data_IF_086222317979
#
_entry.id   IF_086222317979
#
_cell.length_a   1.000
_cell.length_b   1.000
_cell.length_c   1.000
_cell.angle_alpha   90.00
_cell.angle_beta   90.00
_cell.angle_gamma   90.00
#
_symmetry.space_group_name_H-M   'P 1'
#
loop_
_entity.id
_entity.type
_entity.pdbx_description
1 polymer ?
#
# COMPACT_ATOMS: atom_id res chain seq x y z
N UNK A 1 12.49 6.15 3.65
CA UNK A 1 11.27 5.67 2.38
C UNK A 1 10.92 6.55 1.29
N UNK A 2 10.47 6.39 0.59
CA UNK A 2 9.63 6.68 -0.44
C UNK A 2 8.86 5.90 -1.27
N UNK A 3 7.48 6.20 -1.39
CA UNK A 3 6.88 5.61 -1.85
C UNK A 3 5.50 6.63 -2.57
N UNK A 4 3.96 5.90 -3.08
CA UNK A 4 2.86 6.72 -3.46
C UNK A 4 2.14 6.54 -2.09
N UNK A 5 1.27 7.72 -2.10
CA UNK A 5 0.15 7.10 -1.15
C UNK A 5 -1.44 7.72 -2.27
N UNK A 6 -2.57 6.70 -1.63
CA UNK A 6 -3.82 7.46 -1.47
C UNK A 6 -4.52 7.15 -0.39
N UNK A 7 -5.45 8.10 -0.44
CA UNK A 7 -6.87 7.78 0.82
C UNK A 7 -7.43 7.24 -0.10
N UNK A 8 -8.56 6.46 0.37
CA UNK A 8 -9.79 5.45 -0.08
C UNK A 8 -10.76 5.94 0.76
N UNK A 9 -11.93 6.46 0.44
CA UNK A 9 -12.86 6.80 1.02
C UNK A 9 -14.40 5.75 0.70
N UNK A 10 -14.50 5.41 1.97
CA UNK A 10 -15.56 4.11 2.55
C UNK A 10 -17.05 4.77 2.30
N UNK A 11 -17.76 4.91 1.91
CA UNK A 11 -18.89 5.22 2.25
C UNK A 11 -20.03 4.11 2.65
N UNK A 12 -20.44 4.09 3.24
CA UNK A 12 -22.27 3.44 3.52
C UNK A 12 -23.56 4.03 3.70
N UNK A 13 -24.10 4.04 2.49
CA UNK A 13 -24.94 4.67 2.32
C UNK A 13 -26.78 3.66 2.76
N UNK A 14 -27.36 4.32 3.11
CA UNK A 14 -29.09 3.39 3.38
C UNK A 14 -30.06 4.42 2.57
N UNK A 15 -31.47 3.58 2.88
CA UNK A 15 -32.78 4.51 2.45
C UNK A 15 -32.62 5.90 2.13
N UNK A 16 -32.71 6.70 3.48
CA UNK A 16 -32.04 8.17 3.90
C UNK A 16 -31.22 8.75 4.20
N UNK A 17 -29.85 7.89 2.90
CA UNK A 17 -28.77 8.93 2.75
C UNK A 17 -27.50 8.11 3.44
N UNK A 18 -26.49 8.88 3.33
CA UNK A 18 -25.19 8.40 4.32
C UNK A 18 -24.93 8.28 5.62
N UNK A 19 -24.97 6.78 5.88
CA UNK A 19 -25.23 6.35 7.26
C UNK A 19 -23.65 6.23 8.28
N UNK A 20 -22.51 6.15 7.19
CA UNK A 20 -21.41 6.31 7.64
C UNK A 20 -20.22 6.63 6.45
N UNK A 21 -19.12 7.38 7.16
CA UNK A 21 -17.75 7.55 6.41
C UNK A 21 -17.16 7.41 6.93
N UNK A 22 -15.93 6.43 6.09
CA UNK A 22 -14.60 6.05 7.26
C UNK A 22 -13.33 6.00 6.05
N UNK A 23 -12.37 6.76 6.11
CA UNK A 23 -11.15 6.47 5.37
C UNK A 23 -10.48 5.15 5.48
N UNK A 24 -9.43 5.03 4.69
CA UNK A 24 -8.65 4.17 4.98
C UNK A 24 -7.09 4.69 3.99
N UNK A 25 -6.29 5.13 4.55
CA UNK A 25 -5.00 5.52 4.02
C UNK A 25 -4.15 4.47 3.73
N UNK A 26 -3.66 3.86 2.28
CA UNK A 26 -2.66 3.27 2.16
C UNK A 26 -1.52 3.88 1.39
N UNK A 27 -0.63 3.40 1.80
CA UNK A 27 1.12 3.79 1.33
C UNK A 27 2.14 2.45 0.46
N UNK A 28 2.26 2.74 -0.40
CA UNK A 28 3.10 1.81 -1.08
C UNK A 28 4.13 2.28 -0.84
N UNK A 29 5.36 1.82 -0.76
CA UNK A 29 6.19 1.87 -0.32
C UNK A 29 7.69 1.35 -1.25
N UNK A 30 7.84 2.02 -2.66
CA UNK A 30 9.15 1.14 -3.44
C UNK A 30 10.58 1.19 -2.96
N UNK A 31 10.65 2.25 -1.90
CA UNK A 31 12.49 2.57 -1.52
C UNK A 31 12.33 2.51 -0.25
N UNK A 32 12.67 1.38 1.09
CA UNK A 32 12.65 1.67 2.30
C UNK A 32 13.83 0.24 2.75
N UNK A 33 14.36 0.40 3.81
CA UNK A 33 15.31 -0.18 4.83
C UNK A 33 15.05 -1.25 5.08
N UNK A 34 14.08 -2.49 4.03
CA UNK A 34 13.44 -3.75 5.29
C UNK A 34 12.41 -3.08 6.30
N UNK A 35 12.79 -4.41 7.44
CA UNK A 35 12.22 -4.48 8.47
C UNK A 35 12.00 -3.20 9.91
N UNK A 36 13.53 -2.84 9.69
CA UNK A 36 13.96 -1.44 10.22
C UNK A 36 12.83 -0.35 9.79
N UNK A 37 12.32 0.24 8.65
CA UNK A 37 11.54 0.91 8.36
C UNK A 37 9.86 0.36 8.70
N UNK A 38 9.55 -1.10 8.78
CA UNK A 38 8.22 -1.54 9.13
C UNK A 38 8.25 -1.33 10.45
N UNK A 39 9.55 -1.49 11.55
CA UNK A 39 9.22 -1.33 12.59
C UNK A 39 8.91 0.45 12.99
N UNK A 40 9.61 0.95 12.48
CA UNK A 40 9.54 2.76 12.65
C UNK A 40 8.00 2.70 12.34
N UNK A 41 7.43 2.26 11.31
CA UNK A 41 6.14 3.32 11.02
C UNK A 41 5.46 2.34 12.02
N UNK A 42 5.34 1.08 12.33
CA UNK A 42 4.06 0.69 13.51
C UNK A 42 4.96 1.34 14.43
N UNK A 43 5.73 1.54 15.12
CA UNK A 43 6.26 2.55 16.36
C UNK A 43 5.65 3.83 16.15
N UNK A 44 5.82 4.67 15.16
CA UNK A 44 5.15 6.03 14.95
C UNK A 44 3.83 6.03 14.58
N UNK A 45 3.04 5.79 14.10
CA UNK A 45 1.98 5.54 13.43
C UNK A 45 0.91 5.76 14.80
N UNK A 46 -0.43 7.12 14.21
CA UNK A 46 -0.88 7.54 15.21
C UNK A 46 -2.36 7.20 14.70
N UNK A 47 -3.53 7.03 15.75
CA UNK A 47 -4.59 6.98 15.51
C UNK A 47 -5.30 8.59 14.37
N UNK A 48 -5.35 8.87 13.64
CA UNK A 48 -6.24 9.66 13.59
C UNK A 48 -7.93 9.99 12.83
N UNK A 49 -8.42 11.10 13.31
CA UNK A 49 -9.78 11.08 13.13
C UNK A 49 -10.24 10.73 12.12
N UNK A 50 -11.54 10.07 12.31
CA UNK A 50 -12.20 9.01 10.99
C UNK A 50 -11.54 8.25 10.15
N UNK A 51 -10.49 7.78 10.12
CA UNK A 51 -9.39 6.78 9.76
C UNK A 51 -9.20 5.30 10.37
N UNK A 52 -10.36 4.34 9.35
CA UNK A 52 -10.17 3.28 10.06
C UNK A 52 -8.77 2.06 9.67
N UNK A 53 -8.08 2.31 8.92
CA UNK A 53 -7.21 1.86 8.91
C UNK A 53 -6.09 2.72 7.83
N UNK A 54 -4.84 2.14 8.40
CA UNK A 54 -3.64 3.29 7.40
C UNK A 54 -2.55 1.57 7.23
N UNK A 55 -2.50 1.55 5.83
CA UNK A 55 -2.08 0.35 5.07
C UNK A 55 -0.92 0.88 4.83
N UNK A 56 0.37 -0.15 5.08
CA UNK A 56 1.67 0.54 4.46
C UNK A 56 1.92 -1.18 3.61
N UNK A 57 1.70 -0.75 2.30
CA UNK A 57 3.05 -2.02 1.58
C UNK A 57 4.14 -1.91 0.79
N UNK A 58 4.94 -2.64 1.49
CA UNK A 58 6.32 -2.60 1.35
C UNK A 58 6.45 -3.18 0.33
N UNK A 59 7.31 -2.76 -1.13
CA UNK A 59 7.29 -4.05 -2.05
C UNK A 59 9.26 -4.41 -2.20
N UNK A 60 9.02 -5.21 -1.82
CA UNK A 60 9.83 -6.42 -1.84
C UNK A 60 10.36 -7.22 -2.83
N UNK A 61 11.75 -7.08 -3.42
CA UNK A 61 11.96 -8.12 -4.38
C UNK A 61 12.23 -9.70 -4.23
N UNK A 62 12.68 -9.68 -2.72
CA UNK A 62 12.77 -11.23 -2.44
C UNK A 62 11.08 -11.59 -1.08
N UNK A 63 10.85 -12.81 -1.39
CA UNK A 63 9.41 -13.03 -0.19
C UNK A 63 10.30 -12.87 1.39
N UNK A 64 10.11 -12.09 2.25
CA UNK A 64 9.72 -12.36 3.66
C UNK A 64 9.11 -13.11 4.32
N UNK A 65 10.02 -13.94 5.00
CA UNK A 65 8.60 -14.83 5.89
C UNK A 65 8.17 -14.59 6.69
N UNK A 66 7.51 -12.88 6.91
CA UNK A 66 6.95 -12.19 7.81
C UNK A 66 6.38 -11.29 7.19
N UNK A 67 5.04 -11.44 6.57
CA UNK A 67 4.07 -11.44 5.46
C UNK A 67 3.28 -9.88 5.80
N UNK A 68 2.94 -9.95 7.17
CA UNK A 68 2.34 -9.20 7.63
C UNK A 68 2.11 -8.86 9.42
N UNK A 69 2.49 -7.58 9.65
CA UNK A 69 1.95 -6.91 10.89
C UNK A 69 1.37 -5.95 11.23
N UNK A 70 0.51 -6.04 12.49
CA UNK A 70 -0.28 -4.73 12.78
C UNK A 70 -0.03 -3.90 14.37
N UNK A 71 -0.74 -3.08 14.39
CA UNK A 71 -1.05 -2.32 15.90
C UNK A 71 -2.44 -2.00 15.79
N UNK A 72 -3.27 -2.37 16.68
CA UNK A 72 -4.22 -1.53 17.00
C UNK A 72 -4.45 -0.31 17.98
N UNK A 73 -4.90 0.66 17.31
CA UNK A 73 -5.41 1.79 18.30
C UNK A 73 -6.41 1.75 19.15
N UNK A 74 -6.32 2.03 20.49
CA UNK A 74 -7.34 2.19 21.69
C UNK A 74 -8.42 0.60 21.45
N UNK A 75 -7.46 -0.68 21.50
CA UNK A 75 -7.96 -2.02 21.18
C UNK A 75 -9.10 -1.88 20.10
N UNK A 76 -8.71 -0.76 19.07
CA UNK A 76 -9.70 -0.95 17.80
C UNK A 76 -10.02 0.32 17.53
N UNK A 77 -10.64 0.83 18.62
CA UNK A 77 -11.73 1.77 18.65
C UNK A 77 -11.10 3.18 17.83
N UNK A 78 -10.07 3.53 17.75
CA UNK A 78 -8.99 4.31 17.05
C UNK A 78 -8.10 3.66 15.41
N UNK A 79 -9.07 2.61 15.22
CA UNK A 79 -8.47 2.16 13.74
C UNK A 79 -6.99 1.59 13.97
N UNK A 80 -6.58 1.24 12.67
CA UNK A 80 -5.16 0.30 12.68
C UNK A 80 -4.04 0.64 12.26
N UNK A 81 -2.86 0.19 12.38
CA UNK A 81 -1.95 0.41 11.48
C UNK A 81 -1.40 -1.18 11.00
N UNK A 82 -1.37 -1.51 10.07
CA UNK A 82 -1.26 -2.62 9.12
C UNK A 82 0.39 -2.23 8.12
N UNK A 83 0.95 -3.39 8.56
CA UNK A 83 2.28 -3.41 7.31
C UNK A 83 2.15 -4.89 6.59
N UNK A 84 2.38 -4.63 5.40
CA UNK A 84 2.42 -5.37 4.82
C UNK A 84 3.84 -5.75 3.61
N UNK A 85 4.11 -7.06 3.49
CA UNK A 85 5.12 -7.69 2.51
C UNK A 85 4.96 -7.95 1.48
N UNK A 86 5.29 -7.29 0.35
CA UNK A 86 4.37 -7.88 -0.76
C UNK A 86 5.84 -7.85 -1.93
N UNK A 87 5.42 -9.30 -2.30
CA UNK A 87 6.62 -9.71 -3.41
C UNK A 87 5.89 -10.12 -5.14
N UNK A 88 6.13 -8.81 -6.15
CA UNK A 88 5.47 -9.01 -7.24
C UNK A 88 5.62 -10.33 -7.87
N UNK A 89 4.64 -10.96 -8.32
CA UNK A 89 5.04 -12.68 -9.05
C UNK A 89 4.75 -13.62 -8.11
N UNK A 90 4.20 -13.63 -6.75
CA UNK A 90 4.37 -14.19 -5.64
C UNK A 90 3.26 -14.65 -5.21
N UNK A 91 2.38 -13.84 -5.29
CA UNK A 91 0.61 -13.86 -4.97
C UNK A 91 0.78 -12.86 -4.05
N UNK A 92 -0.92 -12.32 -3.41
CA UNK A 92 -1.04 -11.17 -2.78
C UNK A 92 -1.84 -12.01 -1.85
N UNK A 93 -1.96 -11.23 -0.24
CA UNK A 93 -3.17 -11.65 1.01
C UNK A 93 -4.04 -11.39 0.18
N UNK A 94 -4.99 -12.02 0.98
CA UNK A 94 -6.64 -11.32 0.81
C UNK A 94 -6.66 -10.17 1.41
N UNK A 95 -5.63 -9.59 2.31
CA UNK A 95 -6.16 -7.95 2.42
C UNK A 95 -5.70 -7.30 2.03
N UNK A 96 -4.57 -7.25 0.65
CA UNK A 96 -4.17 -5.93 0.00
C UNK A 96 -4.61 -6.87 -1.63
N UNK A 97 -5.71 -7.46 -1.57
CA UNK A 97 -6.19 -7.58 -2.91
C UNK A 97 -6.70 -6.70 -3.92
N UNK A 98 -6.80 -5.54 -3.33
CA UNK A 98 -6.64 -4.40 -4.26
C UNK A 98 -5.60 -3.48 -4.35
N UNK A 99 -4.47 -3.70 -3.47
CA UNK A 99 -3.54 -3.24 -3.79
C UNK A 99 -2.20 -4.21 -4.87
N UNK A 100 -2.02 -4.60 -4.52
CA UNK A 100 -1.30 -5.70 -5.52
C UNK A 100 -1.10 -5.70 -7.16
N UNK A 101 -2.69 -5.77 -7.54
CA UNK A 101 -2.93 -5.27 -8.81
C UNK A 101 -1.97 -4.04 -9.65
N UNK A 102 -2.37 -2.96 -8.45
CA UNK A 102 -1.62 -1.41 -8.41
C UNK A 102 -0.31 -1.63 -8.88
N UNK A 103 0.53 -2.04 -7.94
CA UNK A 103 1.62 -2.26 -7.99
C UNK A 103 2.32 -3.47 -8.99
N UNK A 104 1.59 -4.60 -9.50
CA UNK A 104 1.88 -4.79 -10.71
C UNK A 104 1.58 -3.99 -12.08
N UNK A 105 0.73 -3.53 -11.87
CA UNK A 105 0.83 -2.76 -13.23
C UNK A 105 1.27 -1.82 -13.46
N UNK A 106 1.88 -1.31 -11.95
CA UNK A 106 2.80 -0.26 -12.33
C UNK A 106 4.06 -0.57 -12.99
N UNK A 107 4.61 -1.56 -12.59
CA UNK A 107 5.77 -2.39 -12.99
C UNK A 107 5.49 -3.10 -14.56
N UNK A 108 4.27 -3.37 -14.55
CA UNK A 108 4.38 -3.74 -16.51
C UNK A 108 4.12 -2.13 -17.20
N UNK A 109 3.97 -1.35 -16.67
CA UNK A 109 3.76 0.16 -17.64
C UNK A 109 5.36 0.52 -17.65
N UNK A 110 6.30 -0.10 -16.12
CA UNK A 110 7.68 0.53 -16.27
C UNK A 110 8.67 -0.15 -17.07
N UNK A 111 8.19 -1.40 -17.38
CA UNK A 111 9.02 -2.36 -18.23
C UNK A 111 8.32 -2.23 -19.72
N UNK A 112 6.61 -2.14 -20.02
CA UNK A 112 6.69 -1.72 -21.35
C UNK A 112 7.26 -0.59 -22.37
N UNK A 113 7.17 0.62 -21.14
CA UNK A 113 7.36 2.26 -21.22
C UNK A 113 9.30 1.97 -21.53
N UNK A 114 9.92 1.22 -21.26
CA UNK A 114 11.53 1.24 -21.47
C UNK A 114 11.60 0.02 -22.38
N UNK A 115 10.87 -0.49 -22.76
CA UNK A 115 11.01 -0.90 -24.47
C UNK A 115 10.72 -0.21 -26.00
N UNK A 116 10.05 0.69 -25.46
CA UNK A 116 9.28 1.72 -26.26
C UNK A 116 10.19 2.80 -26.75
N UNK A 117 11.43 3.01 -25.83
CA UNK A 117 12.45 4.25 -25.45
C UNK A 117 13.52 4.20 -26.44
N UNK A 118 13.92 2.80 -27.50
CA UNK A 118 15.47 2.48 -27.90
C UNK A 118 15.41 2.42 -29.73
N UNK A 119 14.16 3.82 -30.04
CA UNK A 119 14.31 3.45 -31.46
C UNK A 119 14.06 5.05 -31.68
N UNK A 120 14.93 5.89 -32.15
CA UNK A 120 15.59 7.04 -32.74
C UNK A 120 16.46 8.33 -32.55
N UNK A 121 16.98 8.22 -33.54
CA UNK A 121 18.21 9.31 -34.42
C UNK A 121 19.87 8.56 -33.73
N UNK A 122 20.43 8.78 -35.27
CA UNK A 122 20.59 9.35 -36.38
C UNK A 122 21.58 8.96 -37.36
N UNK A 123 21.39 8.66 -38.31
CA UNK A 123 22.81 8.26 -39.58
C UNK A 123 23.55 10.15 -39.36
N UNK A 124 24.74 9.30 -39.96
CA UNK A 124 25.75 10.00 -40.82
C UNK A 124 26.37 9.63 -41.17
#
# INVERSE_FOLDING_TARGET
MAGVYRRVTFVKNALLGEVCRYYADDYILWRHNGESDKERVLRNARPQPDLMTQRYLFVEERSSNRQRRGRSFLFGFRGYAEVFSFTPGVGCDGRIKDLGPLVERAIALILSGKMGGGGGAGET
#
